data_IF_494467297710
#
_entry.id   IF_494467297710
#
_cell.length_a   1.000
_cell.length_b   1.000
_cell.length_c   1.000
_cell.angle_alpha   90.00
_cell.angle_beta   90.00
_cell.angle_gamma   90.00
#
_symmetry.space_group_name_H-M   'P 1'
#
loop_
_entity.id
_entity.type
_entity.pdbx_description
1 polymer ?
#
# COMPACT_ATOMS: atom_id res chain seq x y z
N UNK A 1 -19.94 45.99 16.70
CA UNK A 1 -21.24 45.44 17.20
C UNK A 1 -21.11 43.89 16.88
N UNK A 2 -20.04 44.10 15.94
CA UNK A 2 -19.49 42.36 15.19
C UNK A 2 -19.09 40.96 16.38
N UNK A 3 -18.36 41.32 17.45
CA UNK A 3 -17.50 40.86 18.13
C UNK A 3 -18.24 39.85 18.72
N UNK A 4 -19.51 39.66 19.13
CA UNK A 4 -20.76 38.90 19.82
C UNK A 4 -21.15 37.47 19.07
N UNK A 5 -21.29 37.38 17.86
CA UNK A 5 -21.84 36.01 16.80
C UNK A 5 -20.40 35.80 16.80
N UNK A 6 -19.17 36.25 16.33
CA UNK A 6 -17.83 35.56 16.44
C UNK A 6 -17.63 34.67 17.68
N UNK A 7 -17.85 35.12 18.44
CA UNK A 7 -17.50 34.73 19.99
C UNK A 7 -18.55 33.16 20.27
N UNK A 8 -19.40 33.34 19.88
CA UNK A 8 -21.17 32.17 19.75
C UNK A 8 -20.11 31.36 19.10
N UNK A 9 -19.70 31.27 17.44
CA UNK A 9 -19.57 30.39 16.92
C UNK A 9 -18.37 30.01 17.01
N UNK A 10 -16.98 30.49 17.90
CA UNK A 10 -16.34 29.76 18.30
C UNK A 10 -16.73 28.86 19.22
N UNK A 11 -17.34 29.27 20.51
CA UNK A 11 -17.45 28.49 21.32
C UNK A 11 -18.37 27.36 20.84
N UNK A 12 -19.58 27.42 20.20
CA UNK A 12 -20.01 26.72 19.38
C UNK A 12 -19.59 25.56 18.91
N UNK A 13 -18.32 25.67 17.83
CA UNK A 13 -17.08 25.14 17.59
C UNK A 13 -16.20 24.17 18.54
N UNK A 14 -15.97 25.29 19.37
CA UNK A 14 -14.92 24.37 20.36
C UNK A 14 -16.22 23.33 21.28
N UNK A 15 -17.09 23.49 21.51
CA UNK A 15 -17.75 22.62 22.43
C UNK A 15 -18.13 21.08 21.32
N UNK A 16 -18.61 21.76 20.15
CA UNK A 16 -18.52 20.67 19.07
C UNK A 16 -17.53 19.93 18.76
N UNK A 17 -16.37 20.84 18.53
CA UNK A 17 -14.96 19.79 18.24
C UNK A 17 -14.73 18.80 20.22
N UNK A 18 -14.50 19.21 21.10
CA UNK A 18 -14.35 18.62 22.15
C UNK A 18 -15.71 16.92 22.60
N UNK A 19 -16.85 17.55 22.28
CA UNK A 19 -17.90 16.45 21.74
C UNK A 19 -17.28 15.42 20.78
N UNK A 20 -16.43 15.74 19.52
CA UNK A 20 -16.05 14.78 19.01
C UNK A 20 -14.99 13.97 19.41
N UNK A 21 -14.38 14.96 19.97
CA UNK A 21 -13.00 14.04 21.09
C UNK A 21 -13.24 13.50 21.72
N UNK A 22 -14.48 13.48 22.67
CA UNK A 22 -14.49 12.84 23.71
C UNK A 22 -15.38 11.61 22.97
N UNK A 23 -16.20 11.56 21.99
CA UNK A 23 -16.53 9.96 21.11
C UNK A 23 -15.68 9.73 20.59
N UNK A 24 -14.79 9.97 20.17
CA UNK A 24 -13.82 9.32 19.38
C UNK A 24 -12.29 8.88 20.77
N UNK A 25 -12.47 8.94 22.06
CA UNK A 25 -12.06 8.36 22.91
C UNK A 25 -12.65 7.64 23.30
N UNK A 26 -13.89 7.49 23.19
CA UNK A 26 -14.72 6.23 23.57
C UNK A 26 -14.58 5.54 23.14
N UNK A 27 -14.91 5.53 21.95
CA UNK A 27 -14.83 4.43 20.48
C UNK A 27 -13.50 3.67 20.61
N UNK A 28 -11.96 4.82 20.94
CA UNK A 28 -10.72 3.98 20.92
C UNK A 28 -10.62 3.05 22.14
N UNK A 29 -11.27 3.75 23.31
CA UNK A 29 -11.37 3.10 24.95
C UNK A 29 -11.87 1.43 24.82
N UNK A 30 -13.41 1.22 23.59
CA UNK A 30 -14.00 0.26 23.49
C UNK A 30 -13.39 -0.29 22.73
N UNK A 31 -12.82 -0.13 21.49
CA UNK A 31 -11.91 -0.89 20.43
C UNK A 31 -10.18 -1.67 21.28
N UNK A 32 -9.59 -0.78 22.43
CA UNK A 32 -8.60 -1.58 23.30
C UNK A 32 -9.09 -2.39 24.12
N UNK A 33 -10.54 -2.04 24.51
CA UNK A 33 -11.09 -3.19 25.39
C UNK A 33 -11.78 -4.52 24.93
N UNK A 34 -11.96 -4.41 23.29
CA UNK A 34 -12.51 -5.35 22.84
C UNK A 34 -11.17 -6.18 22.60
N UNK A 35 -9.93 -5.89 21.93
CA UNK A 35 -9.00 -6.26 21.93
C UNK A 35 -8.46 -7.16 23.34
N UNK A 36 -7.99 -6.70 23.71
CA UNK A 36 -8.15 -7.03 25.15
C UNK A 36 -8.52 -8.45 25.54
N UNK A 37 -9.98 -8.61 25.75
CA UNK A 37 -11.27 -9.40 25.24
C UNK A 37 -10.65 -10.34 24.07
N UNK A 38 -10.39 -10.84 23.20
CA UNK A 38 -9.99 -11.41 22.15
C UNK A 38 -8.55 -11.82 22.37
N UNK A 39 -7.78 -11.30 22.28
CA UNK A 39 -6.00 -11.33 23.28
C UNK A 39 -6.66 -12.36 24.54
N UNK A 40 -6.93 -12.25 25.56
CA UNK A 40 -7.19 -13.07 26.64
C UNK A 40 -8.00 -14.83 26.14
N UNK A 41 -9.10 -14.74 25.57
CA UNK A 41 -9.32 -15.93 24.97
C UNK A 41 -8.80 -16.53 23.69
N UNK A 42 -7.61 -15.59 23.31
CA UNK A 42 -6.75 -16.51 22.18
C UNK A 42 -5.37 -17.26 23.10
N UNK A 43 -4.93 -16.42 23.94
CA UNK A 43 -3.87 -16.77 25.00
C UNK A 43 -4.60 -18.05 25.62
N UNK A 44 -5.49 -18.15 26.34
CA UNK A 44 -6.57 -19.29 27.32
C UNK A 44 -6.32 -20.24 26.55
N UNK A 45 -7.42 -20.13 25.30
CA UNK A 45 -7.86 -21.44 24.31
C UNK A 45 -6.64 -21.95 23.73
N UNK A 46 -5.68 -20.89 22.67
CA UNK A 46 -4.98 -21.23 21.25
C UNK A 46 -3.72 -21.61 22.07
N UNK A 47 -2.86 -20.66 23.35
CA UNK A 47 -1.77 -20.74 23.80
C UNK A 47 -1.62 -21.93 24.98
N UNK A 48 -2.87 -21.61 25.81
CA UNK A 48 -2.57 -22.24 27.40
C UNK A 48 -2.86 -24.03 26.89
N UNK A 49 -4.14 -24.06 26.26
CA UNK A 49 -4.24 -25.00 25.98
C UNK A 49 -3.42 -26.19 25.51
N UNK A 50 -2.78 -26.22 24.05
CA UNK A 50 -1.71 -26.86 23.68
C UNK A 50 -0.54 -26.84 24.23
N UNK A 51 0.03 -26.03 25.08
CA UNK A 51 0.99 -26.30 26.18
C UNK A 51 0.77 -27.29 26.77
N UNK A 52 -0.35 -27.23 27.67
CA UNK A 52 -0.99 -28.01 28.05
C UNK A 52 -1.03 -29.47 27.86
N UNK A 53 -1.43 -29.82 26.64
CA UNK A 53 -1.57 -30.93 26.09
C UNK A 53 0.06 -31.58 25.64
N UNK A 54 0.68 -30.46 25.53
CA UNK A 54 2.49 -30.88 25.67
C UNK A 54 3.23 -31.09 26.37
N UNK A 55 2.52 -30.44 27.49
CA UNK A 55 3.88 -30.84 28.95
C UNK A 55 2.64 -32.63 29.35
N UNK A 56 1.50 -32.84 29.06
CA UNK A 56 0.69 -33.93 29.31
C UNK A 56 1.55 -35.33 28.55
N UNK A 57 1.68 -34.80 26.98
CA UNK A 57 2.43 -35.62 26.60
C UNK A 57 4.07 -35.92 26.82
N UNK A 58 4.81 -34.82 26.78
CA UNK A 58 6.03 -35.34 27.14
C UNK A 58 5.92 -35.24 28.75
N UNK A 59 5.08 -35.50 29.61
CA UNK A 59 5.45 -36.32 30.65
C UNK A 59 5.32 -37.99 30.18
N UNK A 60 3.53 -38.22 29.67
CA UNK A 60 3.71 -39.58 29.32
C UNK A 60 5.15 -40.07 28.62
N UNK A 61 5.89 -39.10 27.85
CA UNK A 61 7.08 -39.76 27.14
C UNK A 61 8.54 -40.08 27.87
N UNK A 62 8.28 -39.44 29.41
CA UNK A 62 9.20 -39.84 30.51
C UNK A 62 8.46 -41.18 30.88
N UNK A 63 7.74 -41.66 30.74
CA UNK A 63 7.47 -42.53 31.82
C UNK A 63 7.47 -43.82 30.37
N UNK A 64 7.77 -43.63 29.35
CA UNK A 64 8.45 -44.88 28.17
C UNK A 64 7.44 -45.18 27.59
N UNK A 65 6.03 -44.07 27.30
CA UNK A 65 4.95 -43.90 26.36
C UNK A 65 6.18 -43.28 24.84
N UNK A 66 6.32 -43.69 23.69
CA UNK A 66 6.91 -43.33 22.86
C UNK A 66 6.14 -43.04 21.76
N UNK A 67 4.99 -41.63 22.30
CA UNK A 67 4.11 -40.88 21.23
C UNK A 67 4.34 -40.03 20.93
N UNK A 68 5.58 -39.32 20.79
CA UNK A 68 6.22 -38.22 20.35
C UNK A 68 6.03 -37.55 18.74
N UNK A 69 5.69 -39.05 18.17
CA UNK A 69 4.96 -38.70 16.36
C UNK A 69 3.74 -38.31 16.15
N UNK A 70 2.80 -38.67 17.12
CA UNK A 70 1.43 -37.49 17.53
C UNK A 70 1.16 -36.25 17.70
N UNK A 71 2.65 -35.80 18.36
CA UNK A 71 2.51 -34.41 18.60
C UNK A 71 2.71 -33.05 17.61
N UNK A 72 3.12 -33.74 16.77
CA UNK A 72 4.27 -32.68 15.61
C UNK A 72 2.90 -32.13 14.53
N UNK A 73 1.74 -33.25 14.39
CA UNK A 73 0.71 -32.54 13.23
C UNK A 73 -0.14 -31.86 14.49
N UNK A 74 -0.34 -31.78 15.38
CA UNK A 74 -0.84 -31.02 16.10
C UNK A 74 -0.76 -29.78 16.84
N UNK A 75 0.64 -29.74 16.48
CA UNK A 75 1.40 -28.49 16.59
C UNK A 75 1.16 -27.65 15.60
N UNK A 76 1.83 -27.95 14.82
CA UNK A 76 1.85 -28.01 13.24
C UNK A 76 0.95 -27.26 12.47
N UNK A 77 -0.63 -27.63 12.85
CA UNK A 77 -2.00 -27.21 12.62
C UNK A 77 -2.82 -26.75 13.37
N UNK A 78 -2.67 -27.32 14.68
CA UNK A 78 -3.47 -26.64 15.99
C UNK A 78 -3.04 -25.20 16.32
N UNK A 79 -1.39 -24.70 16.38
CA UNK A 79 -1.28 -23.60 16.36
C UNK A 79 -1.35 -22.30 15.18
N UNK A 80 -1.09 -22.67 13.75
CA UNK A 80 -1.84 -21.42 12.81
C UNK A 80 -2.98 -22.11 12.58
N UNK A 81 -3.72 -22.72 13.16
CA UNK A 81 -5.01 -22.80 12.58
C UNK A 81 -5.78 -21.70 14.11
N UNK A 82 -5.24 -22.02 15.01
CA UNK A 82 -5.66 -20.84 16.24
C UNK A 82 -5.05 -19.51 15.72
N UNK A 83 -3.72 -19.47 15.04
CA UNK A 83 -3.68 -17.42 14.77
C UNK A 83 -4.47 -17.58 13.56
N UNK A 84 -4.91 -17.83 12.45
CA UNK A 84 -5.77 -17.96 11.00
C UNK A 84 -7.17 -17.18 12.26
N UNK A 85 -7.64 -18.19 13.15
CA UNK A 85 -9.25 -18.21 13.55
C UNK A 85 -9.03 -16.42 14.18
N UNK A 86 -7.99 -16.40 14.88
CA UNK A 86 -7.57 -14.88 15.77
C UNK A 86 -7.64 -13.82 14.19
N UNK A 87 -6.73 -13.79 13.30
CA UNK A 87 -6.55 -13.21 12.47
C UNK A 87 -8.08 -12.82 12.01
N UNK A 88 -9.11 -14.01 11.50
CA UNK A 88 -10.47 -13.49 11.01
C UNK A 88 -10.67 -12.79 11.48
N UNK A 89 -10.91 -13.49 12.71
CA UNK A 89 -11.66 -13.03 14.22
C UNK A 89 -11.76 -11.04 14.16
N UNK A 90 -10.37 -10.60 14.15
CA UNK A 90 -9.44 -9.64 13.83
C UNK A 90 -10.19 -8.50 12.55
N UNK A 91 -9.95 -9.47 11.85
CA UNK A 91 -10.28 -8.61 10.58
C UNK A 91 -11.86 -8.45 10.09
N UNK A 92 -12.81 -9.20 10.96
CA UNK A 92 -14.08 -8.79 10.90
C UNK A 92 -14.79 -7.71 11.92
N UNK A 93 -13.93 -7.60 12.82
CA UNK A 93 -13.87 -6.60 14.10
C UNK A 93 -13.24 -5.17 13.59
N UNK A 94 -11.87 -5.29 13.71
CA UNK A 94 -11.09 -4.07 13.41
C UNK A 94 -12.21 -3.32 12.35
N UNK A 95 -12.47 -1.99 12.43
CA UNK A 95 -12.80 -1.21 11.08
C UNK A 95 -11.41 -1.59 10.01
N UNK A 96 -12.20 -1.35 8.59
CA UNK A 96 -11.33 -1.32 7.77
C UNK A 96 -10.93 0.00 7.93
N UNK A 97 -9.52 0.06 7.87
CA UNK A 97 -8.69 1.40 7.99
C UNK A 97 -8.75 1.80 6.73
N UNK A 98 -9.87 2.91 6.74
CA UNK A 98 -9.75 3.90 5.84
C UNK A 98 -9.06 4.32 4.51
N UNK A 99 -7.82 4.31 4.58
CA UNK A 99 -6.73 4.71 4.22
C UNK A 99 -6.84 3.83 2.86
N UNK A 100 -8.17 3.41 2.15
CA UNK A 100 -7.97 3.17 0.84
C UNK A 100 -7.91 4.97 -0.43
N UNK A 101 -6.37 5.02 -0.30
CA UNK A 101 -5.92 5.55 -1.29
C UNK A 101 -6.25 4.27 -2.70
N UNK A 102 -7.23 4.20 -2.48
CA UNK A 102 -7.80 3.30 -3.77
C UNK A 102 -7.31 4.31 -4.60
N UNK A 103 -6.68 4.69 -5.67
CA UNK A 103 -6.31 5.60 -6.43
C UNK A 103 -7.42 4.79 -8.07
N UNK A 104 -8.81 4.71 -7.53
CA UNK A 104 -9.31 5.10 -8.93
C UNK A 104 -9.05 6.23 -9.78
N UNK A 105 -8.67 5.41 -10.71
CA UNK A 105 -8.16 6.05 -11.69
C UNK A 105 -9.20 6.35 -12.78
N UNK A 106 -9.52 7.58 -11.83
CA UNK A 106 -10.89 7.98 -12.96
C UNK A 106 -10.11 8.48 -14.30
N UNK A 107 -10.37 7.33 -15.32
CA UNK A 107 -9.95 7.43 -16.44
C UNK A 107 -11.09 8.10 -17.10
N UNK A 108 -11.30 9.38 -16.72
CA UNK A 108 -12.47 10.30 -17.18
C UNK A 108 -11.75 10.83 -18.29
N UNK A 109 -11.82 9.79 -19.48
CA UNK A 109 -11.07 9.97 -20.73
C UNK A 109 -12.92 10.14 -21.46
N UNK A 110 -13.24 11.11 -21.10
CA UNK A 110 -14.60 11.65 -21.85
C UNK A 110 -13.96 12.15 -22.86
N UNK A 111 -13.26 13.66 -22.50
CA UNK A 111 -12.67 14.13 -23.82
C UNK A 111 -11.47 13.46 -24.71
N UNK A 112 -11.37 12.21 -24.77
CA UNK A 112 -10.64 11.37 -25.39
C UNK A 112 -10.97 10.80 -26.91
N UNK A 113 -12.16 10.48 -26.57
CA UNK A 113 -13.08 9.68 -27.52
C UNK A 113 -13.28 10.61 -28.97
N UNK A 114 -13.35 12.26 -28.66
CA UNK A 114 -13.75 12.59 -30.23
C UNK A 114 -12.31 13.20 -30.29
N UNK A 115 -11.41 13.55 -30.27
CA UNK A 115 -9.88 13.85 -30.27
C UNK A 115 -9.35 12.46 -31.06
N UNK A 116 -9.86 11.59 -30.83
CA UNK A 116 -9.60 10.06 -31.14
C UNK A 116 -9.92 9.97 -32.77
N UNK A 117 -11.29 10.36 -32.45
CA UNK A 117 -11.90 10.11 -34.21
C UNK A 117 -11.75 10.73 -35.15
N UNK A 118 -11.33 11.91 -34.95
CA UNK A 118 -10.48 12.99 -35.96
C UNK A 118 -8.80 12.17 -36.70
N UNK A 119 -8.56 11.57 -36.03
CA UNK A 119 -7.12 10.82 -36.47
C UNK A 119 -6.96 9.57 -37.48
N UNK A 120 -6.72 9.60 -38.34
CA UNK A 120 -6.56 8.67 -39.51
C UNK A 120 -6.43 7.69 -39.10
N UNK A 121 -7.68 6.36 -39.46
CA UNK A 121 -7.38 4.78 -39.31
C UNK A 121 -6.31 4.51 -39.72
N UNK A 122 -5.46 3.80 -39.36
CA UNK A 122 -4.32 2.79 -40.03
C UNK A 122 -4.58 1.96 -40.35
N UNK A 123 -5.57 1.49 -41.45
CA UNK A 123 -6.07 0.04 -41.33
C UNK A 123 -5.23 -1.03 -41.76
N UNK A 124 -3.56 -1.10 -41.21
CA UNK A 124 -2.78 -1.88 -41.06
C UNK A 124 -2.56 -2.77 -39.92
N UNK A 125 -3.47 -3.91 -39.62
CA UNK A 125 -2.72 -4.55 -38.50
C UNK A 125 -1.48 -4.94 -38.17
N UNK A 126 -0.71 -5.19 -39.25
CA UNK A 126 0.54 -4.94 -39.04
C UNK A 126 1.37 -3.83 -38.60
N UNK A 127 1.41 -3.29 -38.74
CA UNK A 127 1.77 -1.30 -38.29
C UNK A 127 1.23 -1.30 -36.81
N UNK A 128 0.08 -1.79 -36.34
CA UNK A 128 -0.53 -1.98 -35.25
C UNK A 128 0.19 -3.17 -33.88
N UNK A 129 0.91 -4.25 -34.38
CA UNK A 129 1.22 -4.82 -34.56
C UNK A 129 2.61 -5.07 -33.78
N UNK A 130 3.45 -3.91 -34.60
CA UNK A 130 5.08 -3.07 -34.60
C UNK A 130 4.47 -2.32 -33.38
N UNK A 131 3.82 -1.30 -33.40
CA UNK A 131 3.61 -0.41 -32.29
C UNK A 131 3.31 -0.78 -31.41
N UNK A 132 2.93 -1.89 -31.14
CA UNK A 132 2.15 -2.63 -29.83
C UNK A 132 3.53 -3.21 -29.39
N UNK A 133 4.46 -4.20 -30.20
CA UNK A 133 5.85 -4.84 -29.76
C UNK A 133 6.53 -3.80 -29.23
N UNK A 134 6.86 -2.80 -29.78
CA UNK A 134 7.72 -1.61 -29.42
C UNK A 134 7.16 -0.56 -28.31
N UNK A 135 6.07 -0.81 -27.96
CA UNK A 135 5.13 0.19 -26.53
C UNK A 135 5.47 -0.96 -25.84
N UNK A 136 5.37 -2.18 -25.59
CA UNK A 136 5.63 -3.44 -24.72
C UNK A 136 7.34 -3.67 -24.01
N UNK A 137 8.25 -3.54 -25.23
CA UNK A 137 9.44 -3.13 -25.12
C UNK A 137 10.15 -1.59 -24.19
N UNK A 138 9.53 -0.63 -24.42
CA UNK A 138 9.47 0.23 -23.90
C UNK A 138 8.76 1.11 -22.28
N UNK A 139 7.97 -0.07 -22.32
CA UNK A 139 7.79 -0.77 -20.96
C UNK A 139 8.31 -1.22 -20.09
N UNK A 140 8.88 -2.40 -20.48
CA UNK A 140 9.83 -3.64 -19.76
C UNK A 140 10.95 -2.32 -19.51
N UNK A 141 11.75 -1.38 -20.34
CA UNK A 141 12.67 -0.94 -20.61
C UNK A 141 12.70 0.22 -19.50
N UNK A 142 11.22 0.70 -19.22
CA UNK A 142 10.98 1.56 -18.13
C UNK A 142 10.88 0.79 -16.83
N UNK A 143 10.34 -0.05 -16.67
CA UNK A 143 10.18 -1.05 -15.78
C UNK A 143 11.58 -0.99 -15.21
N UNK A 144 12.71 -1.33 -15.89
CA UNK A 144 13.93 -1.36 -15.52
C UNK A 144 14.97 -0.61 -15.22
N UNK A 145 14.69 1.13 -15.61
CA UNK A 145 15.10 1.97 -15.86
C UNK A 145 14.90 2.50 -14.20
N UNK A 146 13.36 1.94 -13.51
CA UNK A 146 13.37 2.60 -11.93
C UNK A 146 12.27 1.42 -11.54
N UNK A 147 12.69 0.18 -10.96
CA UNK A 147 12.02 -0.47 -10.59
C UNK A 147 11.75 -0.35 -9.29
N UNK A 148 12.47 0.52 -8.31
CA UNK A 148 11.84 0.99 -6.63
C UNK A 148 10.75 1.94 -7.15
N UNK A 149 10.64 3.14 -8.09
CA UNK A 149 9.46 3.80 -7.83
C UNK A 149 8.44 3.12 -8.50
N UNK A 150 8.30 2.07 -9.10
CA UNK A 150 7.47 1.27 -9.80
C UNK A 150 6.50 0.64 -8.60
N UNK A 151 7.16 -0.26 -8.23
CA UNK A 151 7.26 -1.20 -6.79
C UNK A 151 6.28 -0.39 -5.89
N UNK A 152 6.32 0.94 -5.45
CA UNK A 152 5.45 2.19 -4.80
C UNK A 152 4.37 2.30 -5.28
N UNK A 153 4.15 2.30 -6.85
CA UNK A 153 3.52 2.82 -7.78
C UNK A 153 2.00 1.41 -8.04
N UNK A 154 2.65 0.42 -8.15
CA UNK A 154 1.73 -0.70 -8.77
C UNK A 154 1.86 -1.73 -8.18
N UNK A 155 0.93 -2.57 -7.29
CA UNK A 155 0.84 -3.71 -6.67
C UNK A 155 1.03 -4.76 -7.07
N UNK A 156 0.45 -4.81 -8.49
CA UNK A 156 0.53 -5.58 -9.55
C UNK A 156 1.91 -6.48 -9.53
N UNK A 157 2.74 -5.42 -9.23
CA UNK A 157 4.27 -6.63 -9.54
C UNK A 157 4.98 -7.06 -8.38
N UNK A 158 4.28 -6.37 -7.08
CA UNK A 158 4.86 -6.84 -5.70
C UNK A 158 3.75 -8.49 -5.88
N UNK A 159 2.68 -8.22 -6.70
CA UNK A 159 1.91 -9.94 -6.39
C UNK A 159 2.27 -10.96 -7.38
N UNK A 160 3.38 -10.43 -8.96
CA UNK A 160 4.16 -11.44 -9.48
C UNK A 160 5.06 -11.66 -8.64
N UNK A 161 5.82 -10.63 -8.37
CA UNK A 161 7.34 -11.08 -7.18
C UNK A 161 7.04 -12.23 -6.29
N UNK A 162 5.56 -11.69 -5.41
CA UNK A 162 5.40 -12.78 -5.02
C UNK A 162 4.65 -14.12 -5.47
N UNK A 163 4.32 -13.91 -6.46
CA UNK A 163 4.29 -15.52 -6.78
C UNK A 163 5.36 -16.47 -8.09
N UNK A 164 6.54 -15.36 -7.83
CA UNK A 164 8.13 -16.17 -8.82
C UNK A 164 8.82 -16.51 -7.52
N UNK A 165 8.90 -15.72 -6.52
CA UNK A 165 9.57 -15.91 -5.43
C UNK A 165 9.59 -17.40 -5.16
N UNK A 166 8.60 -17.88 -4.26
CA UNK A 166 7.76 -19.58 -3.90
C UNK A 166 8.11 -20.54 -5.01
N UNK A 167 7.96 -19.84 -6.06
CA UNK A 167 8.04 -20.81 -7.37
C UNK A 167 9.95 -21.21 -7.76
N UNK A 168 10.53 -20.36 -7.46
CA UNK A 168 11.96 -20.56 -7.66
C UNK A 168 12.21 -21.44 -6.47
N UNK A 169 11.88 -20.85 -5.19
CA UNK A 169 12.08 -22.01 -3.96
C UNK A 169 11.56 -23.76 -4.54
N UNK A 170 10.72 -23.35 -4.59
CA UNK A 170 10.46 -24.92 -5.21
C UNK A 170 10.69 -25.74 -6.24
N UNK A 171 11.46 -25.01 -7.10
CA UNK A 171 12.57 -25.29 -8.56
C UNK A 171 13.92 -26.02 -7.57
N UNK A 172 14.35 -24.35 -6.89
CA UNK A 172 15.27 -25.14 -6.07
C UNK A 172 15.62 -26.38 -5.14
N UNK A 173 13.82 -26.75 -4.70
CA UNK A 173 13.96 -27.90 -3.98
C UNK A 173 14.15 -29.33 -4.94
N UNK A 174 13.20 -29.17 -6.33
CA UNK A 174 13.27 -29.63 -7.22
C UNK A 174 14.51 -30.46 -7.42
N UNK A 175 15.39 -29.77 -7.93
CA UNK A 175 16.82 -29.87 -8.12
C UNK A 175 17.81 -30.51 -6.83
N UNK A 176 17.26 -30.49 -5.67
CA UNK A 176 18.02 -31.07 -4.42
C UNK A 176 19.03 -30.09 -3.60
N UNK A 177 19.28 -28.70 -4.40
CA UNK A 177 19.80 -27.68 -3.65
C UNK A 177 19.49 -27.20 -2.35
N UNK A 178 18.20 -27.21 -2.46
CA UNK A 178 17.53 -27.09 -0.90
C UNK A 178 17.83 -27.63 -0.02
N UNK A 179 18.01 -29.41 -0.46
CA UNK A 179 17.79 -29.91 0.76
C UNK A 179 19.54 -30.59 1.01
N UNK A 180 20.06 -29.81 0.18
CA UNK A 180 21.99 -30.20 0.15
C UNK A 180 21.95 -28.62 1.35
N UNK A 181 21.36 -27.72 1.40
CA UNK A 181 21.69 -26.93 2.14
C UNK A 181 21.17 -26.57 3.47
N UNK A 182 19.77 -27.47 3.50
CA UNK A 182 19.00 -27.52 4.57
C UNK A 182 18.84 -29.21 4.78
N UNK A 183 19.71 -29.98 5.27
CA UNK A 183 19.43 -31.30 5.28
C UNK A 183 18.74 -31.75 6.58
N UNK A 184 18.26 -30.98 7.47
CA UNK A 184 17.71 -31.12 8.82
C UNK A 184 16.03 -30.51 8.73
N UNK A 185 14.84 -31.06 8.76
CA UNK A 185 13.68 -30.02 9.23
C UNK A 185 13.63 -29.92 7.83
N UNK A 186 14.17 -30.40 6.22
CA UNK A 186 13.57 -29.59 5.28
C UNK A 186 12.61 -29.49 4.56
N UNK A 187 11.46 -30.38 5.02
CA UNK A 187 10.12 -29.78 4.54
C UNK A 187 9.43 -29.05 5.28
N UNK A 188 9.59 -28.73 6.40
CA UNK A 188 9.64 -27.72 7.69
C UNK A 188 9.79 -26.14 7.09
N UNK A 189 11.70 -25.80 6.63
CA UNK A 189 12.30 -25.01 6.51
C UNK A 189 11.84 -24.54 4.74
N UNK A 190 11.62 -25.44 4.04
CA UNK A 190 10.54 -25.25 2.67
C UNK A 190 9.42 -24.82 2.82
N UNK A 191 8.40 -25.14 4.03
CA UNK A 191 6.98 -24.59 4.01
C UNK A 191 7.26 -23.05 4.17
N UNK A 192 7.96 -23.16 5.89
CA UNK A 192 8.40 -21.55 5.73
C UNK A 192 9.03 -20.67 5.13
N UNK A 193 9.62 -21.06 4.56
CA UNK A 193 10.75 -20.21 3.16
C UNK A 193 9.19 -19.81 2.25
N UNK A 194 8.45 -20.37 1.85
CA UNK A 194 7.56 -20.60 0.91
C UNK A 194 6.84 -19.30 1.35
N UNK A 195 6.21 -19.41 2.58
CA UNK A 195 5.07 -18.64 2.88
C UNK A 195 5.91 -17.05 3.33
N UNK A 196 7.36 -16.87 3.69
CA UNK A 196 7.55 -15.69 3.46
C UNK A 196 7.93 -15.42 2.31
N UNK A 197 8.74 -16.15 1.41
CA UNK A 197 8.84 -15.39 0.01
C UNK A 197 7.28 -15.16 -0.68
N UNK A 198 6.44 -15.58 -0.64
CA UNK A 198 5.38 -15.04 -1.02
C UNK A 198 4.62 -13.83 -0.48
N UNK A 199 4.59 -13.54 1.13
CA UNK A 199 4.29 -12.59 1.53
C UNK A 199 5.23 -11.34 1.43
N UNK A 200 6.49 -11.34 2.09
CA UNK A 200 7.23 -10.65 1.75
C UNK A 200 7.61 -9.13 1.10
N UNK A 201 7.17 -9.62 -0.50
CA UNK A 201 7.42 -8.69 -1.19
C UNK A 201 6.17 -7.83 -1.55
N UNK A 202 4.71 -8.65 -0.91
CA UNK A 202 3.64 -7.69 -0.58
C UNK A 202 3.41 -7.33 0.33
N UNK A 203 4.46 -7.38 2.09
CA UNK A 203 4.66 -6.43 2.72
C UNK A 203 4.91 -5.13 2.84
N UNK A 204 6.82 -5.48 1.64
CA UNK A 204 7.73 -4.45 1.06
C UNK A 204 7.08 -2.94 0.57
N UNK A 205 5.84 -3.78 -0.75
CA UNK A 205 5.66 -2.98 -1.32
C UNK A 205 4.01 -1.51 -0.57
N UNK A 206 3.55 -2.90 0.27
CA UNK A 206 2.53 -1.92 1.51
C UNK A 206 3.43 -1.01 2.08
N UNK A 207 3.99 -1.43 2.84
CA UNK A 207 5.25 -0.59 3.67
C UNK A 207 5.91 0.60 3.07
N UNK A 208 6.16 0.65 1.87
CA UNK A 208 7.02 1.30 1.44
C UNK A 208 6.03 2.57 0.78
N UNK A 209 4.84 1.62 0.33
CA UNK A 209 3.78 3.05 -0.16
C UNK A 209 3.17 4.09 0.98
N UNK A 210 3.11 2.99 2.26
CA UNK A 210 2.18 3.72 3.33
C UNK A 210 3.60 4.66 3.52
N UNK A 211 4.62 4.34 4.07
CA UNK A 211 5.74 5.53 4.09
C UNK A 211 5.65 6.61 2.99
N UNK A 212 5.51 6.25 1.77
CA UNK A 212 5.33 7.55 0.92
C UNK A 212 4.09 8.46 1.02
N UNK A 213 2.93 8.10 1.43
CA UNK A 213 1.52 8.49 1.58
C UNK A 213 1.72 9.27 2.78
N UNK A 214 2.07 8.63 4.17
CA UNK A 214 2.04 9.11 5.59
C UNK A 214 2.75 10.65 5.06
N UNK A 215 4.41 10.83 4.53
CA UNK A 215 5.14 11.61 3.97
C UNK A 215 4.28 13.13 3.58
N UNK A 216 3.36 12.36 2.37
CA UNK A 216 2.61 13.78 1.68
C UNK A 216 1.45 14.21 2.93
N UNK A 217 0.50 13.17 3.36
CA UNK A 217 -0.16 13.89 4.52
C UNK A 217 0.83 14.61 5.88
N UNK A 218 1.45 14.23 6.56
CA UNK A 218 2.41 15.22 7.05
C UNK A 218 2.46 16.59 6.55
N UNK A 219 2.90 16.82 5.11
CA UNK A 219 3.06 18.08 4.50
C UNK A 219 1.69 19.04 4.38
N UNK A 220 0.34 18.13 4.59
CA UNK A 220 -1.08 18.55 4.00
C UNK A 220 -1.49 19.60 4.54
N UNK A 221 -1.29 19.68 5.79
CA UNK A 221 -2.24 20.65 6.74
C UNK A 221 -1.52 22.02 6.79
N UNK A 222 -0.06 22.25 6.78
CA UNK A 222 0.92 22.88 6.85
C UNK A 222 0.43 24.00 5.09
N UNK A 223 0.49 22.66 4.34
CA UNK A 223 0.29 23.62 2.40
C UNK A 223 -1.02 24.14 2.71
N UNK A 224 -2.06 23.71 3.59
CA UNK A 224 -3.53 24.02 3.31
C UNK A 224 -3.78 25.32 4.10
N UNK A 225 -3.21 25.13 5.25
CA UNK A 225 -2.79 26.87 5.97
C UNK A 225 -1.89 27.89 5.07
N UNK A 226 -1.01 27.34 4.79
CA UNK A 226 -0.36 28.71 3.70
C UNK A 226 -1.36 29.18 2.59
N UNK A 227 -2.22 28.30 1.65
CA UNK A 227 -3.13 28.68 1.15
C UNK A 227 -4.32 29.49 1.71
N UNK A 228 -4.67 29.18 2.85
CA UNK A 228 -5.28 30.06 3.56
C UNK A 228 -4.82 31.36 4.09
N UNK A 229 -3.78 31.11 4.22
CA UNK A 229 -3.19 32.38 5.01
C UNK A 229 -2.99 33.25 3.52
N UNK A 230 -2.47 32.95 2.15
CA UNK A 230 -2.78 33.65 1.04
C UNK A 230 -4.04 34.18 0.11
N UNK A 231 -5.32 33.95 0.47
CA UNK A 231 -6.07 33.68 0.31
C UNK A 231 -6.57 35.38 0.89
N UNK A 232 -6.10 35.41 2.39
CA UNK A 232 -6.49 36.26 2.82
C UNK A 232 -5.71 37.53 2.58
N UNK A 233 -4.43 37.64 1.84
CA UNK A 233 -3.75 38.90 1.33
C UNK A 233 -4.34 38.72 -0.33
N UNK A 234 -5.07 37.91 -0.64
CA UNK A 234 -6.16 38.54 -1.89
C UNK A 234 -5.89 37.75 -3.15
N UNK A 235 -4.68 36.80 -2.59
CA UNK A 235 -4.08 35.78 -3.82
C UNK A 235 -4.89 35.00 -4.62
N UNK A 236 -4.71 35.08 -6.04
CA UNK A 236 -5.60 33.91 -6.80
C UNK A 236 -4.97 32.80 -6.38
N UNK A 237 -5.81 31.19 -6.42
CA UNK A 237 -5.58 30.03 -6.27
C UNK A 237 -4.31 29.70 -6.76
N UNK A 238 -4.66 29.83 -8.19
CA UNK A 238 -3.28 29.19 -9.13
C UNK A 238 -1.77 30.54 -8.49
N UNK A 239 -1.90 31.21 -8.22
CA UNK A 239 -0.75 32.15 -8.63
C UNK A 239 -0.06 31.53 -6.44
N UNK A 240 -1.25 31.19 -5.38
CA UNK A 240 -1.06 30.89 -4.25
C UNK A 240 0.25 29.16 -4.66
N UNK A 241 -0.77 28.42 -5.11
CA UNK A 241 -0.16 27.34 -5.78
C UNK A 241 1.09 27.03 -5.94
N UNK A 242 1.39 27.67 -7.26
CA UNK A 242 2.79 27.97 -7.60
C UNK A 242 3.86 28.95 -6.64
N UNK A 243 3.67 29.70 -5.78
CA UNK A 243 4.41 30.45 -5.19
C UNK A 243 4.97 29.20 -4.28
N UNK A 244 3.88 28.33 -3.32
CA UNK A 244 4.33 27.37 -2.08
C UNK A 244 4.80 26.36 -2.91
N UNK A 245 4.99 26.24 -4.10
CA UNK A 245 5.53 24.58 -4.79
C UNK A 245 6.95 25.08 -5.22
N UNK A 246 6.92 26.48 -5.46
CA UNK A 246 8.40 27.23 -5.72
C UNK A 246 9.21 26.94 -4.17
N UNK A 247 8.55 27.49 -3.41
CA UNK A 247 9.56 27.65 -2.07
C UNK A 247 10.20 26.97 -1.15
N UNK A 248 9.19 25.41 -1.28
CA UNK A 248 9.54 24.37 -0.24
C UNK A 248 10.13 23.12 -1.21
N UNK A 249 11.21 22.47 -0.44
CA UNK A 249 11.68 21.27 -1.20
C UNK A 249 10.63 19.84 -0.40
N UNK A 250 10.38 18.94 -1.06
CA UNK A 250 9.24 18.55 -0.40
C UNK A 250 8.88 17.21 -1.35
N UNK A 251 8.32 16.21 -0.96
CA UNK A 251 7.55 15.25 -1.93
C UNK A 251 6.61 16.09 -2.31
N UNK A 252 5.59 16.35 -1.81
CA UNK A 252 4.58 17.22 -1.93
C UNK A 252 4.74 18.20 -2.98
N UNK A 253 5.70 18.94 -2.54
CA UNK A 253 6.12 20.15 -3.85
C UNK A 253 6.49 19.87 -4.37
N UNK A 254 7.04 19.11 -5.02
CA UNK A 254 7.34 17.94 -6.57
C UNK A 254 6.10 17.66 -7.13
N UNK A 255 5.15 17.06 -6.21
CA UNK A 255 3.65 16.65 -6.87
C UNK A 255 3.06 18.30 -7.31
N UNK A 256 3.30 19.07 -6.28
CA UNK A 256 2.04 20.02 -6.69
C UNK A 256 2.80 21.11 -7.79
N UNK A 257 4.09 21.10 -7.82
CA UNK A 257 4.92 21.89 -8.43
C UNK A 257 4.38 21.80 -10.06
N UNK A 258 4.41 20.34 -10.41
CA UNK A 258 3.70 19.46 -11.88
C UNK A 258 2.35 20.12 -12.15
N UNK A 259 1.46 19.94 -10.69
CA UNK A 259 -0.10 20.41 -11.25
C UNK A 259 -0.03 21.95 -11.25
N UNK A 260 0.67 22.89 -10.65
CA UNK A 260 0.61 24.47 -11.04
C UNK A 260 0.93 24.87 -12.00
N UNK A 261 2.38 24.00 -12.65
CA UNK A 261 2.39 23.93 -13.70
C UNK A 261 1.68 24.25 -15.28
N UNK A 262 0.56 22.69 -14.72
CA UNK A 262 -0.33 22.64 -15.87
C UNK A 262 -1.61 23.63 -15.82
N UNK A 263 -1.50 24.03 -14.33
CA UNK A 263 -2.68 24.84 -13.96
C UNK A 263 -2.30 26.70 -14.62
N UNK A 264 -0.90 26.40 -14.58
CA UNK A 264 0.01 28.23 -15.08
C UNK A 264 -0.13 28.24 -16.59
N UNK A 265 -0.02 26.71 -17.44
CA UNK A 265 -0.43 26.30 -18.98
C UNK A 265 -2.22 26.93 -19.29
N UNK A 266 -2.77 26.42 -18.41
CA UNK A 266 -4.70 26.67 -18.88
C UNK A 266 -4.65 25.48 -19.40
N UNK A 267 -5.02 24.30 -18.97
CA UNK A 267 -5.74 23.12 -19.62
C UNK A 267 -5.70 22.49 -21.05
N UNK A 268 -4.49 22.48 -21.66
CA UNK A 268 -4.33 21.37 -22.76
C UNK A 268 -2.75 21.45 -22.86
N UNK A 269 -2.40 20.51 -21.85
CA UNK A 269 -0.57 19.83 -22.31
C UNK A 269 -0.67 18.46 -23.07
N UNK A 270 -1.83 18.58 -24.07
CA UNK A 270 -2.04 16.95 -24.93
C UNK A 270 -0.89 17.47 -25.61
N UNK A 271 -0.35 18.44 -26.21
CA UNK A 271 0.66 18.96 -26.84
C UNK A 271 2.36 18.15 -26.52
N UNK A 272 2.51 18.29 -24.89
CA UNK A 272 3.78 18.39 -24.83
C UNK A 272 4.99 16.95 -24.79
N UNK A 273 4.27 16.00 -25.37
CA UNK A 273 4.54 14.60 -26.05
C UNK A 273 5.51 14.59 -27.34
N UNK A 274 5.35 16.54 -28.03
CA UNK A 274 5.71 15.83 -29.45
C UNK A 274 6.79 17.17 -29.68
N UNK A 275 7.07 18.02 -28.26
CA UNK A 275 8.48 18.45 -28.40
C UNK A 275 9.65 17.82 -28.49
N UNK A 276 9.69 16.42 -27.80
CA UNK A 276 11.03 15.60 -27.15
C UNK A 276 11.23 14.56 -28.49
N UNK A 277 10.81 15.07 -29.46
CA UNK A 277 11.24 14.29 -31.07
C UNK A 277 11.64 14.82 -31.80
N UNK A 278 12.17 16.71 -31.75
CA UNK A 278 12.76 16.92 -32.47
C UNK A 278 14.05 17.29 -32.43
N UNK A 279 14.27 17.50 -30.82
CA UNK A 279 15.46 18.07 -30.68
C UNK A 279 16.57 16.69 -31.03
N UNK A 280 16.29 15.70 -30.89
CA UNK A 280 16.80 14.69 -31.46
C UNK A 280 17.18 14.81 -33.30
N UNK A 281 16.32 15.56 -34.14
CA UNK A 281 16.53 15.27 -35.30
C UNK A 281 17.45 16.55 -35.71
N UNK A 282 18.22 17.67 -34.92
CA UNK A 282 18.64 18.56 -35.04
C UNK A 282 20.31 18.61 -34.52
N UNK A 283 20.07 17.00 -34.01
CA UNK A 283 21.68 16.58 -33.40
C UNK A 283 22.14 15.56 -34.82
N UNK A 284 22.64 16.23 -36.14
CA UNK A 284 24.06 15.57 -36.42
C UNK A 284 24.68 16.70 -35.95
#
# INVERSE_FOLDING_TARGET
>A
MFTGAEAISRLFFNAKSEGYREIARNEMDSLLQFLEMIAEVYVTASLAGPIAIIIMLVAQNLTGQNTLGNIMPLMYIGLPLGAIVLIVILYIILPPDNLKITRREITETEYSKEILAAGHQPDDETYLRQIKKRKRLLKILEIFRHPLKFFISDYSIAAVIGGILPLIILYLWYIGIFTEIFPVFTLQILLSSLIIAAIFPLMAAYELRNRYVTRIEKQLPEFLREIADMRDIGMTLPGAIGMIAGHKSGVLSTEISIVAEELKYGSSLSGRWFGWRDASALRR
#
